data_IF_691774105734
#
_entry.id   IF_691774105734
#
_cell.length_a   1.000
_cell.length_b   1.000
_cell.length_c   1.000
_cell.angle_alpha   90.00
_cell.angle_beta   90.00
_cell.angle_gamma   90.00
#
_symmetry.space_group_name_H-M   'P 1'
#
loop_
_entity.id
_entity.type
_entity.pdbx_description
1 polymer ?
#
# COMPACT_ATOMS: atom_id res chain seq x y z
N UNK A 1 29.67 -3.10 -22.12
CA UNK A 1 28.49 -4.41 -21.24
C UNK A 1 27.52 -2.82 -20.60
N UNK A 2 26.34 -2.52 -21.64
CA UNK A 2 25.14 -1.66 -21.04
C UNK A 2 24.62 -2.37 -19.96
N UNK A 3 24.30 -1.51 -19.21
CA UNK A 3 22.68 -1.99 -18.18
C UNK A 3 21.66 -2.56 -18.40
N UNK A 4 21.30 -3.95 -17.79
CA UNK A 4 19.55 -4.36 -18.93
C UNK A 4 18.73 -3.89 -18.27
N UNK A 5 18.35 -2.83 -18.02
CA UNK A 5 17.07 -1.93 -16.83
C UNK A 5 17.78 -0.17 -17.43
N UNK A 6 16.30 0.16 -18.32
CA UNK A 6 16.06 1.49 -18.27
C UNK A 6 15.83 1.97 -17.34
N UNK A 7 16.50 2.74 -16.41
CA UNK A 7 16.55 4.01 -15.55
C UNK A 7 15.83 5.32 -15.24
N UNK A 8 14.97 4.94 -15.16
CA UNK A 8 14.20 7.17 -15.52
C UNK A 8 14.01 7.63 -13.97
N UNK A 9 14.84 8.80 -14.07
CA UNK A 9 14.27 9.60 -12.91
C UNK A 9 13.05 10.32 -13.20
N UNK A 10 12.78 10.29 -11.57
CA UNK A 10 11.30 11.33 -12.22
C UNK A 10 11.21 12.15 -10.88
N UNK A 11 11.08 13.48 -11.22
CA UNK A 11 11.39 14.65 -10.56
C UNK A 11 9.61 15.14 -10.50
N UNK A 12 9.54 16.23 -8.95
CA UNK A 12 8.47 17.09 -9.06
C UNK A 12 7.15 15.90 -8.06
N UNK A 13 8.20 14.32 -7.74
CA UNK A 13 7.32 13.84 -6.56
C UNK A 13 7.11 14.11 -5.49
N UNK A 14 5.85 14.59 -5.17
CA UNK A 14 5.95 14.38 -3.55
C UNK A 14 6.55 13.99 -2.77
N UNK A 15 7.47 14.60 -1.43
CA UNK A 15 8.36 13.38 -0.64
C UNK A 15 7.08 13.22 0.58
N UNK A 16 7.76 11.69 1.53
CA UNK A 16 7.56 12.19 3.07
C UNK A 16 8.46 13.15 3.60
N UNK A 17 7.51 13.50 4.36
CA UNK A 17 8.05 14.67 5.51
C UNK A 17 9.16 14.37 6.07
N UNK A 18 10.19 14.81 6.46
CA UNK A 18 11.29 14.33 7.22
C UNK A 18 11.02 13.95 8.61
N UNK A 19 11.09 12.96 9.50
CA UNK A 19 10.77 12.26 10.50
C UNK A 19 9.30 11.58 10.79
N UNK A 20 8.21 11.60 9.41
CA UNK A 20 7.45 10.69 9.55
C UNK A 20 7.53 8.83 9.55
N UNK A 21 6.90 8.18 10.12
CA UNK A 21 6.99 6.83 9.94
C UNK A 21 6.56 6.01 9.02
N UNK A 22 5.77 6.83 8.05
CA UNK A 22 4.52 6.08 7.35
C UNK A 22 5.59 5.83 5.76
N UNK A 23 6.43 5.53 6.23
CA UNK A 23 7.43 5.38 4.66
C UNK A 23 6.88 4.09 3.91
N UNK A 24 6.21 2.93 4.40
CA UNK A 24 5.79 1.93 3.43
C UNK A 24 4.32 2.14 2.79
N UNK A 25 3.89 3.08 3.49
CA UNK A 25 2.32 3.87 3.43
C UNK A 25 2.67 4.44 2.10
N UNK A 26 3.54 5.66 2.09
CA UNK A 26 4.06 6.18 0.75
C UNK A 26 4.34 5.01 -0.32
N UNK A 27 5.77 4.14 -0.39
CA UNK A 27 5.65 3.33 -1.05
C UNK A 27 5.18 2.45 -1.30
N UNK A 28 3.69 1.87 -1.00
CA UNK A 28 2.67 1.16 -1.48
C UNK A 28 1.62 2.23 -2.39
N UNK A 29 1.19 3.82 -1.70
CA UNK A 29 0.72 4.15 -2.86
C UNK A 29 1.27 4.43 -3.57
N UNK A 30 2.96 4.42 -4.05
CA UNK A 30 3.46 4.77 -5.50
C UNK A 30 3.16 3.46 -6.41
N UNK A 31 3.24 1.89 -5.51
CA UNK A 31 3.02 0.96 -6.53
C UNK A 31 1.76 1.12 -7.12
N UNK A 32 0.68 1.27 -6.64
CA UNK A 32 -0.74 1.55 -6.67
C UNK A 32 -0.97 2.12 -7.78
N UNK A 33 -0.48 3.71 -7.66
CA UNK A 33 -0.70 4.70 -8.91
C UNK A 33 0.11 4.32 -10.52
N UNK A 34 1.18 3.64 -10.12
CA UNK A 34 1.82 3.03 -10.99
C UNK A 34 1.34 1.49 -11.30
N UNK A 35 0.92 0.84 -10.37
CA UNK A 35 0.28 -0.49 -11.65
C UNK A 35 -1.16 -0.12 -12.33
N UNK A 36 -1.92 0.80 -11.31
CA UNK A 36 -3.03 1.24 -12.19
C UNK A 36 -2.59 2.40 -13.38
N UNK A 37 -1.49 2.01 -13.84
CA UNK A 37 -1.62 3.45 -15.25
C UNK A 37 -1.46 5.20 -14.38
N UNK A 38 -1.72 5.32 -13.26
CA UNK A 38 -2.20 6.45 -13.25
C UNK A 38 -0.22 7.58 -12.86
N UNK A 39 -0.83 8.66 -13.21
CA UNK A 39 0.80 9.26 -12.81
C UNK A 39 0.78 9.69 -11.74
N UNK A 40 1.91 9.34 -11.44
CA UNK A 40 2.11 9.85 -9.98
C UNK A 40 1.78 11.79 -9.54
N UNK A 41 0.95 11.75 -8.31
CA UNK A 41 0.51 13.20 -8.14
C UNK A 41 1.59 13.92 -7.66
N UNK A 42 2.16 15.21 -8.14
CA UNK A 42 2.93 15.81 -7.90
C UNK A 42 2.75 17.05 -6.57
N UNK A 43 1.32 16.83 -5.87
CA UNK A 43 1.01 16.92 -4.66
C UNK A 43 0.85 15.97 -3.80
N UNK A 44 1.39 16.88 -2.07
CA UNK A 44 1.40 15.85 -0.79
C UNK A 44 0.07 14.60 -0.77
N UNK A 45 0.75 13.75 -1.27
CA UNK A 45 0.21 12.66 -0.81
C UNK A 45 -0.14 12.66 0.94
N UNK A 46 -1.55 12.87 0.53
CA UNK A 46 -2.13 12.54 2.42
C UNK A 46 -1.58 11.45 3.28
N UNK A 47 -0.64 11.69 3.84
CA UNK A 47 -0.21 10.71 4.88
C UNK A 47 -1.16 10.05 5.50
N UNK A 48 -2.24 11.22 6.12
CA UNK A 48 -2.84 10.90 7.45
C UNK A 48 -4.51 10.40 6.60
N UNK A 49 -4.56 10.51 5.36
CA UNK A 49 -5.56 10.08 4.91
C UNK A 49 -5.08 8.63 3.89
N UNK A 50 -4.02 8.47 3.84
CA UNK A 50 -3.32 7.13 3.15
C UNK A 50 -3.53 5.96 4.56
N UNK A 51 -2.83 6.68 5.60
CA UNK A 51 -2.83 6.13 7.05
C UNK A 51 -4.34 5.46 7.32
N UNK A 52 -5.74 6.29 7.01
CA UNK A 52 -6.71 6.12 7.59
C UNK A 52 -7.47 4.98 6.63
N UNK A 53 -6.83 4.79 5.47
CA UNK A 53 -7.71 3.63 4.52
C UNK A 53 -6.33 2.30 4.94
N UNK A 54 -5.28 2.92 4.91
CA UNK A 54 -4.42 1.19 5.05
C UNK A 54 -5.12 0.53 6.73
N UNK A 55 -5.37 1.46 7.28
CA UNK A 55 -6.17 0.64 9.26
C UNK A 55 -7.33 0.37 8.68
N UNK A 56 -8.19 0.95 7.94
CA UNK A 56 -9.59 0.22 7.34
C UNK A 56 -9.32 -0.92 6.64
N UNK A 57 -8.29 -0.81 5.73
CA UNK A 57 -8.32 -2.16 5.05
C UNK A 57 -7.73 -3.36 6.27
N UNK A 58 -6.89 -3.21 7.06
CA UNK A 58 -5.74 -4.19 8.05
C UNK A 58 -7.05 -4.58 8.71
N UNK A 59 -8.31 -3.33 9.32
CA UNK A 59 -9.27 -3.82 10.11
C UNK A 59 -9.70 -4.95 9.75
N UNK A 60 -10.45 -4.93 8.18
CA UNK A 60 -11.33 -5.66 7.23
C UNK A 60 -10.74 -7.05 6.86
N UNK A 61 -9.31 -7.08 6.68
CA UNK A 61 -8.22 -8.09 6.70
C UNK A 61 -8.60 -9.13 7.73
N UNK A 62 -8.18 -8.34 8.91
CA UNK A 62 -8.69 -9.10 10.31
C UNK A 62 -9.79 -9.97 10.40
N UNK A 63 -10.84 -9.27 10.25
CA UNK A 63 -12.02 -9.68 10.52
C UNK A 63 -12.53 -10.64 9.43
N UNK A 64 -11.92 -10.82 7.99
CA UNK A 64 -12.20 -11.62 7.18
C UNK A 64 -11.31 -12.72 7.69
N UNK A 65 -10.64 -12.95 7.99
CA UNK A 65 -9.46 -14.11 9.07
C UNK A 65 -10.18 -14.73 9.96
N UNK A 66 -10.17 -14.14 10.75
CA UNK A 66 -11.49 -14.41 12.09
C UNK A 66 -12.55 -15.04 11.69
N UNK A 67 -13.09 -14.72 10.87
CA UNK A 67 -14.25 -15.14 10.01
C UNK A 67 -14.18 -16.68 9.27
N UNK A 68 -12.73 -16.72 8.39
CA UNK A 68 -12.50 -17.77 7.37
C UNK A 68 -11.67 -18.92 8.98
N UNK A 69 -11.32 -18.54 9.99
CA UNK A 69 -11.03 -19.55 10.71
C UNK A 69 -11.82 -20.30 11.51
N UNK A 70 -13.02 -19.46 11.61
CA UNK A 70 -14.43 -19.63 12.49
C UNK A 70 -15.10 -21.08 11.44
N UNK A 71 -15.44 -20.72 10.13
CA UNK A 71 -15.87 -21.26 9.02
C UNK A 71 -14.92 -22.43 8.68
N UNK A 72 -13.48 -22.55 9.03
CA UNK A 72 -12.45 -23.99 8.72
C UNK A 72 -12.68 -25.01 9.97
N UNK A 73 -13.34 -24.59 11.22
CA UNK A 73 -13.39 -25.28 12.24
C UNK A 73 -14.56 -25.82 12.64
N UNK A 74 -15.77 -25.48 11.84
CA UNK A 74 -17.08 -26.50 11.42
C UNK A 74 -17.15 -27.46 10.30
N UNK A 75 -16.20 -27.49 9.63
CA UNK A 75 -15.87 -28.93 9.20
C UNK A 75 -14.97 -30.10 9.33
N UNK A 76 -14.67 -30.25 10.46
CA UNK A 76 -13.83 -31.71 11.00
C UNK A 76 -14.89 -32.45 11.27
N UNK A 77 -15.59 -33.46 10.48
CA UNK A 77 -16.41 -34.46 10.98
C UNK A 77 -16.04 -35.27 11.77
N UNK A 78 -16.69 -35.87 12.79
CA UNK A 78 -16.61 -36.98 13.52
C UNK A 78 -17.05 -38.29 12.70
#
# INVERSE_FOLDING_TARGET
MGNLFDVQYVEGIAQQTIGSLDCGLFVAAYAKYLSDGLQVPNDELDARLLHKRYAALLWKYKEAKDQKSYVSDIKDPR
#
